data_IF_559339126344
#
_entry.id   IF_559339126344
#
_cell.length_a   1.000
_cell.length_b   1.000
_cell.length_c   1.000
_cell.angle_alpha   90.00
_cell.angle_beta   90.00
_cell.angle_gamma   90.00
#
_symmetry.space_group_name_H-M   'P 1'
#
loop_
_entity.id
_entity.type
_entity.pdbx_description
1 polymer ?
#
# COMPACT_ATOMS: atom_id res chain seq x y z
N UNK A 1 -23.38 5.03 -4.99
CA UNK A 1 -22.66 4.86 -3.90
C UNK A 1 -23.60 5.63 -2.77
N UNK A 2 -23.94 5.16 -1.49
CA UNK A 2 -25.11 5.39 -0.80
C UNK A 2 -24.86 6.94 -0.26
N UNK A 3 -25.91 7.76 -0.33
CA UNK A 3 -25.87 9.28 -0.06
C UNK A 3 -25.11 9.06 1.06
N UNK A 4 -25.54 8.67 2.40
CA UNK A 4 -25.50 8.64 3.63
C UNK A 4 -24.14 8.29 3.98
N UNK A 5 -23.46 7.27 3.21
CA UNK A 5 -22.13 7.16 3.23
C UNK A 5 -21.01 8.53 2.89
N UNK A 6 -21.47 9.04 2.37
CA UNK A 6 -21.35 10.38 1.31
C UNK A 6 -20.98 11.76 2.51
N UNK A 7 -22.31 11.45 3.27
CA UNK A 7 -22.51 12.62 4.38
C UNK A 7 -21.62 12.58 5.70
N UNK A 8 -21.69 11.68 5.67
CA UNK A 8 -20.54 10.47 7.18
C UNK A 8 -19.40 10.94 6.99
N UNK A 9 -18.87 10.63 5.58
CA UNK A 9 -17.49 11.27 5.30
C UNK A 9 -17.12 12.88 5.15
N UNK A 10 -18.45 13.68 4.67
CA UNK A 10 -18.32 15.14 4.38
C UNK A 10 -17.82 15.82 6.47
N UNK A 11 -18.95 15.16 7.14
CA UNK A 11 -19.34 15.79 8.33
C UNK A 11 -18.02 15.42 9.35
N UNK A 12 -17.40 14.24 9.28
CA UNK A 12 -16.13 13.91 9.58
C UNK A 12 -15.09 14.78 8.98
N UNK A 13 -14.88 15.19 7.82
CA UNK A 13 -13.52 15.56 7.19
C UNK A 13 -14.10 17.48 7.98
N UNK A 14 -15.19 17.57 7.77
CA UNK A 14 -15.20 19.28 8.74
C UNK A 14 -15.46 18.97 10.38
N UNK A 15 -15.65 18.10 10.94
CA UNK A 15 -15.13 18.36 12.40
C UNK A 15 -13.59 17.91 12.62
N UNK A 16 -12.98 17.71 11.98
CA UNK A 16 -11.59 16.79 11.60
C UNK A 16 -10.79 18.64 11.61
N UNK A 17 -11.23 19.01 10.54
CA UNK A 17 -10.79 20.41 9.87
C UNK A 17 -10.80 21.13 10.98
N UNK A 18 -11.65 21.50 11.72
CA UNK A 18 -12.27 22.60 12.64
C UNK A 18 -11.44 22.24 14.02
N UNK A 19 -10.91 21.18 14.25
CA UNK A 19 -10.62 20.67 15.61
C UNK A 19 -9.04 21.10 15.79
N UNK A 20 -8.38 20.28 14.20
CA UNK A 20 -6.79 20.49 14.42
C UNK A 20 -6.33 22.07 13.98
N UNK A 21 -7.12 23.10 13.90
CA UNK A 21 -6.77 24.39 13.40
C UNK A 21 -6.69 24.33 12.22
N UNK A 22 -6.89 23.34 10.66
CA UNK A 22 -6.24 23.45 9.30
C UNK A 22 -7.01 24.81 9.00
N UNK A 23 -7.37 25.70 9.58
CA UNK A 23 -7.71 27.15 8.71
C UNK A 23 -7.46 27.98 8.95
N UNK A 24 -6.47 27.78 10.32
CA UNK A 24 -5.87 28.76 10.76
C UNK A 24 -4.51 29.42 10.34
N UNK A 25 -4.21 30.76 9.63
CA UNK A 25 -3.21 31.52 8.93
C UNK A 25 -2.04 31.11 10.02
N UNK A 26 -1.88 30.68 10.76
CA UNK A 26 -0.93 29.88 11.78
C UNK A 26 -1.12 28.72 12.41
N UNK A 27 -0.49 27.64 11.32
CA UNK A 27 -0.81 26.47 11.99
C UNK A 27 0.34 26.42 13.55
N UNK A 28 -0.68 25.65 14.51
CA UNK A 28 -0.25 25.31 15.61
C UNK A 28 0.96 26.76 15.99
N UNK A 29 0.13 27.77 15.77
CA UNK A 29 0.69 29.15 16.32
C UNK A 29 2.16 29.41 16.06
N UNK A 30 2.60 28.83 14.68
CA UNK A 30 4.15 28.90 14.02
C UNK A 30 4.21 30.23 13.11
N UNK A 31 3.40 30.49 13.03
CA UNK A 31 3.38 31.53 11.83
C UNK A 31 3.52 31.18 10.26
N UNK A 32 3.05 29.96 10.08
CA UNK A 32 3.35 29.85 8.77
C UNK A 32 1.50 28.61 8.67
N UNK A 33 1.40 28.90 7.44
CA UNK A 33 0.24 27.61 7.04
C UNK A 33 0.47 26.28 7.36
N UNK A 34 -0.87 25.27 7.68
CA UNK A 34 -0.77 23.59 7.75
C UNK A 34 -0.07 23.84 6.40
N UNK A 35 0.38 23.71 5.46
CA UNK A 35 0.80 23.33 4.15
C UNK A 35 2.26 23.45 4.49
N UNK A 36 3.08 24.42 4.75
CA UNK A 36 4.48 24.31 4.96
C UNK A 36 4.73 23.62 6.55
N UNK A 37 4.24 23.86 7.45
CA UNK A 37 4.35 22.79 8.50
C UNK A 37 4.53 21.37 8.27
N UNK A 38 3.40 20.91 7.35
CA UNK A 38 3.30 19.61 6.89
C UNK A 38 4.29 19.36 6.12
N UNK A 39 4.90 20.02 5.57
CA UNK A 39 5.94 19.58 4.33
C UNK A 39 7.33 19.72 5.40
N UNK A 40 7.50 20.59 6.00
CA UNK A 40 8.57 20.34 6.90
C UNK A 40 8.79 19.67 7.33
N UNK A 41 7.78 18.96 8.40
CA UNK A 41 7.59 17.69 9.16
C UNK A 41 7.72 16.45 8.58
N UNK A 42 7.31 16.09 7.14
CA UNK A 42 7.01 15.51 6.51
C UNK A 42 8.87 15.22 6.27
N UNK A 43 9.78 16.16 5.85
CA UNK A 43 11.10 15.92 5.62
C UNK A 43 11.69 15.12 6.32
N UNK A 44 11.63 15.04 7.79
CA UNK A 44 11.89 14.62 9.20
C UNK A 44 13.63 15.00 8.90
N UNK A 45 14.38 14.28 10.09
CA UNK A 45 15.50 14.61 10.71
C UNK A 45 16.40 14.19 9.68
N UNK A 46 16.20 12.66 8.93
CA UNK A 46 16.80 12.24 7.50
C UNK A 46 17.03 12.59 6.65
N UNK A 47 16.17 13.63 6.34
CA UNK A 47 16.29 14.29 4.84
C UNK A 47 15.23 13.21 3.92
N UNK A 48 14.87 13.54 2.80
CA UNK A 48 13.97 12.69 1.73
C UNK A 48 14.40 13.96 0.35
N UNK A 49 14.29 12.15 -0.85
CA UNK A 49 13.74 12.88 -2.08
C UNK A 49 12.92 13.50 -2.57
N UNK A 50 12.91 14.95 -3.08
CA UNK A 50 11.88 15.76 -3.06
C UNK A 50 10.85 14.81 -4.21
N UNK A 51 10.61 14.08 -5.28
CA UNK A 51 10.07 13.14 -5.47
C UNK A 51 9.14 12.15 -4.69
N UNK A 52 9.69 11.98 -3.72
CA UNK A 52 9.28 10.79 -2.50
C UNK A 52 8.09 11.49 -1.97
N UNK A 53 8.68 12.90 -1.42
CA UNK A 53 8.15 13.64 -0.48
C UNK A 53 6.52 14.18 -1.40
N UNK A 54 6.62 14.38 -2.83
CA UNK A 54 5.87 14.82 -3.44
C UNK A 54 5.05 13.83 -3.50
N UNK A 55 5.10 12.86 -3.61
CA UNK A 55 4.08 10.92 -3.98
C UNK A 55 3.59 10.89 -2.69
N UNK A 56 4.22 10.80 -1.89
CA UNK A 56 4.07 10.68 -0.34
C UNK A 56 2.79 11.84 -0.16
N UNK A 57 2.68 13.24 -0.09
CA UNK A 57 1.65 14.39 0.30
C UNK A 57 0.76 14.51 -0.86
N UNK A 58 0.73 13.90 -2.10
CA UNK A 58 0.01 13.88 -3.15
C UNK A 58 0.00 15.58 -3.60
N UNK A 59 0.94 16.11 -3.62
CA UNK A 59 1.11 17.50 -4.11
C UNK A 59 1.79 17.46 -5.25
N UNK A 60 1.42 18.66 -6.02
CA UNK A 60 1.64 19.08 -7.79
C UNK A 60 3.08 19.99 -7.24
N UNK A 61 3.84 20.01 -8.69
CA UNK A 61 5.07 20.05 -8.71
C UNK A 61 5.41 21.50 -8.21
N UNK A 62 4.63 22.64 -8.65
CA UNK A 62 4.45 23.77 -8.47
C UNK A 62 4.06 24.63 -7.24
N UNK A 63 3.41 23.53 -6.55
CA UNK A 63 2.78 23.88 -5.48
C UNK A 63 3.71 23.37 -4.20
N UNK A 64 4.38 22.15 -4.60
CA UNK A 64 5.24 21.76 -3.47
C UNK A 64 6.60 22.41 -3.71
N UNK A 65 7.07 23.14 -4.80
CA UNK A 65 8.10 23.63 -5.48
C UNK A 65 8.05 25.14 -5.03
N UNK A 66 6.70 25.90 -4.51
CA UNK A 66 6.86 26.80 -3.92
C UNK A 66 6.92 26.98 -2.53
N UNK A 67 6.07 26.39 -1.78
CA UNK A 67 6.78 25.73 -0.36
C UNK A 67 8.38 25.46 0.23
N UNK A 68 8.45 24.46 -0.97
CA UNK A 68 10.29 24.15 -0.34
C UNK A 68 11.03 25.52 -0.49
N UNK A 69 10.39 26.68 -1.44
CA UNK A 69 11.44 27.94 -1.59
C UNK A 69 11.11 28.71 -0.79
N UNK A 70 9.87 29.01 -0.23
CA UNK A 70 9.83 29.55 1.15
C UNK A 70 10.47 28.66 2.07
N UNK A 71 10.21 27.48 2.52
CA UNK A 71 10.84 26.88 3.58
C UNK A 71 12.78 27.37 3.22
N UNK A 72 13.20 27.05 2.39
CA UNK A 72 14.82 27.67 1.70
C UNK A 72 14.94 28.69 2.43
N UNK A 73 14.25 30.14 2.15
CA UNK A 73 14.80 31.50 2.08
C UNK A 73 14.11 31.74 3.41
N UNK A 74 13.59 31.12 4.48
CA UNK A 74 13.28 30.88 5.86
C UNK A 74 14.64 30.17 6.78
N UNK A 75 15.94 29.67 5.82
CA UNK A 75 16.86 29.08 6.20
C UNK A 75 16.44 27.48 7.15
N UNK A 76 15.14 27.24 7.10
CA UNK A 76 15.04 25.88 7.50
C UNK A 76 15.11 24.51 6.91
N UNK A 77 15.22 24.28 5.46
CA UNK A 77 15.99 23.51 4.69
C UNK A 77 16.85 23.92 3.85
N UNK A 78 17.66 23.16 2.97
CA UNK A 78 18.50 23.31 2.09
C UNK A 78 18.21 21.87 1.16
N UNK A 79 18.26 22.10 0.02
CA UNK A 79 17.34 21.30 -1.40
C UNK A 79 19.25 21.39 -1.69
N UNK A 80 19.84 19.84 -2.20
CA UNK A 80 20.70 19.43 -2.89
C UNK A 80 20.28 18.81 -4.17
N UNK A 81 21.88 17.83 -4.98
CA UNK A 81 21.70 16.81 -5.54
C UNK A 81 21.93 16.11 -4.22
N UNK A 82 21.23 14.45 -4.59
CA UNK A 82 21.51 13.32 -3.51
C UNK A 82 23.00 13.10 -3.90
N UNK A 83 24.06 12.57 -2.43
CA UNK A 83 25.57 11.84 -3.02
C UNK A 83 25.53 10.60 -3.80
N UNK A 84 24.60 9.78 -3.63
CA UNK A 84 24.09 8.93 -4.25
C UNK A 84 23.73 8.72 -5.60
N UNK A 85 23.39 9.78 -6.17
CA UNK A 85 22.64 10.21 -7.69
C UNK A 85 22.45 11.73 -8.09
N UNK A 86 23.36 12.36 -8.52
CA UNK A 86 23.56 13.92 -8.77
C UNK A 86 22.22 14.38 -9.34
N UNK A 87 21.23 13.06 -9.99
CA UNK A 87 20.03 13.51 -11.16
C UNK A 87 18.43 13.73 -9.67
N UNK A 88 18.66 13.31 -8.49
CA UNK A 88 18.14 12.83 -7.50
C UNK A 88 18.37 14.29 -6.60
N UNK A 89 17.28 15.16 -6.68
CA UNK A 89 17.16 16.36 -5.98
C UNK A 89 16.59 15.58 -4.25
N UNK A 90 17.90 16.13 -3.50
CA UNK A 90 17.67 15.71 -2.07
C UNK A 90 17.02 17.46 -1.00
N UNK A 91 15.43 17.15 0.10
CA UNK A 91 15.77 18.29 0.68
C UNK A 91 16.29 17.33 2.43
N UNK A 92 16.77 18.33 3.51
CA UNK A 92 17.07 18.00 4.26
C UNK A 92 16.80 19.50 5.29
N UNK A 93 16.84 19.05 6.58
CA UNK A 93 16.52 20.31 7.66
C UNK A 93 17.93 20.34 8.28
N UNK A 94 18.02 21.82 8.04
CA UNK A 94 18.95 22.90 8.61
C UNK A 94 19.07 22.16 10.51
N UNK A 95 19.49 23.02 10.94
CA UNK A 95 19.74 23.27 12.35
C UNK A 95 18.94 23.61 12.83
N UNK A 96 18.22 24.89 12.82
CA UNK A 96 16.95 25.83 12.46
C UNK A 96 15.91 24.83 12.04
N UNK A 97 15.90 24.23 10.79
CA UNK A 97 14.50 23.26 10.48
C UNK A 97 14.64 21.86 11.31
N UNK A 98 15.61 21.43 12.27
CA UNK A 98 15.25 21.06 12.90
C UNK A 98 14.70 20.86 14.43
N UNK A 99 15.16 22.37 15.17
CA UNK A 99 14.52 23.14 16.12
C UNK A 99 12.99 23.11 16.06
N UNK A 100 12.74 23.54 14.83
CA UNK A 100 11.32 23.98 14.27
C UNK A 100 10.34 22.58 13.82
N UNK A 101 11.03 21.73 13.60
CA UNK A 101 10.45 20.07 13.47
C UNK A 101 10.28 19.67 15.00
N UNK A 102 10.98 20.04 15.79
CA UNK A 102 10.61 19.74 17.36
C UNK A 102 9.94 20.02 18.09
N UNK A 103 9.71 21.85 17.63
CA UNK A 103 8.57 22.67 18.22
C UNK A 103 7.27 22.05 17.72
N UNK A 104 7.37 21.86 16.37
CA UNK A 104 6.38 21.48 15.43
C UNK A 104 5.60 20.17 16.70
N UNK A 105 6.41 19.05 16.64
CA UNK A 105 6.13 18.16 17.05
C UNK A 105 5.73 18.02 18.49
N UNK A 106 5.99 19.14 19.14
CA UNK A 106 5.84 19.03 20.65
C UNK A 106 4.36 19.70 21.41
N UNK A 107 4.23 20.82 19.54
CA UNK A 107 2.66 21.77 20.01
C UNK A 107 1.48 20.67 19.08
N UNK A 108 1.97 19.51 18.14
CA UNK A 108 1.16 18.68 17.87
C UNK A 108 0.79 17.61 19.25
N UNK A 109 1.28 17.23 19.76
CA UNK A 109 1.15 16.38 21.10
C UNK A 109 -0.23 17.91 22.36
N UNK A 110 0.53 18.42 22.52
CA UNK A 110 0.08 19.48 23.49
C UNK A 110 -1.51 19.66 22.56
N UNK A 111 -2.01 19.94 21.38
CA UNK A 111 -2.77 19.44 20.25
C UNK A 111 -3.91 18.42 20.79
N UNK A 112 -3.24 17.47 20.99
CA UNK A 112 -3.46 16.12 20.75
C UNK A 112 -3.92 15.85 22.06
N UNK A 113 -3.48 16.16 23.29
CA UNK A 113 -4.31 16.54 24.65
C UNK A 113 -5.07 17.26 24.57
N UNK A 114 -5.06 18.85 24.31
CA UNK A 114 -6.24 19.61 24.56
C UNK A 114 -7.32 18.86 23.91
N UNK A 115 -7.57 17.92 22.89
CA UNK A 115 -8.22 16.70 21.95
C UNK A 115 -9.01 15.91 22.92
N UNK A 116 -8.09 15.43 24.15
CA UNK A 116 -8.51 14.14 24.64
C UNK A 116 -8.80 14.28 26.28
N UNK A 117 -8.37 15.69 26.52
CA UNK A 117 -8.46 15.84 28.34
C UNK A 117 -9.70 16.43 28.44
N UNK A 118 -10.40 16.85 28.20
CA UNK A 118 -11.74 16.60 28.24
C UNK A 118 -12.93 15.34 28.13
N UNK A 119 -12.06 14.34 27.74
CA UNK A 119 -13.02 13.57 27.39
C UNK A 119 -12.72 12.18 29.04
N UNK A 120 -13.43 10.92 29.18
CA UNK A 120 -13.22 10.20 29.98
C UNK A 120 -12.40 9.12 29.63
N UNK A 121 -11.46 8.64 30.38
CA UNK A 121 -10.44 7.31 29.34
C UNK A 121 -11.90 6.31 28.72
N UNK A 122 -12.68 5.88 29.05
CA UNK A 122 -13.25 5.33 28.15
C UNK A 122 -14.01 5.53 27.22
N UNK A 123 -13.72 7.16 26.59
CA UNK A 123 -14.18 8.07 25.78
C UNK A 123 -12.85 8.13 24.87
N UNK A 124 -11.55 8.26 25.77
CA UNK A 124 -10.46 8.62 24.88
C UNK A 124 -9.81 7.12 24.19
N UNK A 125 -9.94 6.27 25.07
CA UNK A 125 -9.80 4.48 24.23
C UNK A 125 -10.65 4.31 22.93
N UNK A 126 -12.03 4.96 23.27
CA UNK A 126 -12.74 4.49 22.13
C UNK A 126 -12.59 5.46 20.88
N UNK A 127 -12.01 6.71 20.99
CA UNK A 127 -11.61 7.61 20.26
C UNK A 127 -10.74 7.52 19.36
N UNK A 128 -9.32 6.73 19.77
CA UNK A 128 -8.16 6.71 19.85
C UNK A 128 -8.15 4.92 18.66
N UNK A 129 -9.11 4.35 19.24
CA UNK A 129 -8.91 3.22 18.56
C UNK A 129 -10.17 3.08 16.95
N UNK A 130 -10.95 4.46 17.31
CA UNK A 130 -11.27 4.75 15.89
C UNK A 130 -11.22 5.71 14.73
N UNK A 131 -10.25 6.28 15.69
CA UNK A 131 -9.11 6.89 14.89
C UNK A 131 -7.43 6.02 13.81
N UNK A 132 -7.50 4.59 14.30
CA UNK A 132 -6.29 3.52 14.44
C UNK A 132 -7.55 3.22 13.31
N UNK A 133 -8.36 2.63 13.45
CA UNK A 133 -8.99 2.46 12.36
C UNK A 133 -9.66 3.14 10.80
N UNK A 134 -9.96 4.29 10.87
CA UNK A 134 -9.77 5.42 10.14
C UNK A 134 -8.94 5.59 9.54
N UNK A 135 -7.77 5.60 10.00
CA UNK A 135 -6.20 5.64 9.26
C UNK A 135 -5.83 4.85 8.47
N UNK A 136 -6.18 3.67 9.06
CA UNK A 136 -5.97 1.85 8.50
C UNK A 136 -7.15 2.17 6.84
N UNK A 137 -8.39 2.20 7.42
CA UNK A 137 -9.03 2.30 6.08
C UNK A 137 -8.66 3.90 5.13
N UNK A 138 -8.13 4.37 5.58
CA UNK A 138 -8.04 6.04 4.39
C UNK A 138 -6.30 5.21 3.74
N UNK A 139 -5.77 4.92 4.66
CA UNK A 139 -4.70 4.56 4.03
C UNK A 139 -4.95 2.98 3.09
N UNK A 140 -5.31 2.14 3.27
CA UNK A 140 -6.11 1.34 2.35
C UNK A 140 -6.71 1.24 0.93
N UNK A 141 -7.49 3.12 1.10
CA UNK A 141 -8.12 3.50 0.33
C UNK A 141 -7.36 4.12 -1.07
N UNK A 142 -5.93 4.33 -0.58
CA UNK A 142 -5.04 4.89 -1.31
C UNK A 142 -4.15 3.95 -2.40
N UNK A 143 -3.91 2.60 -1.86
CA UNK A 143 -3.78 1.94 -2.50
C UNK A 143 -4.19 1.49 -4.19
N UNK A 144 -3.38 1.77 -4.77
CA UNK A 144 -3.63 1.41 -6.45
C UNK A 144 -3.58 0.51 -7.19
N UNK A 145 -4.41 -0.64 -7.33
CA UNK A 145 -3.78 -2.43 -8.00
C UNK A 145 -4.17 -2.19 -9.64
N UNK A 146 -3.14 -2.54 -10.49
CA UNK A 146 -3.03 -2.68 -11.91
C UNK A 146 -2.74 -3.90 -12.36
N UNK A 147 -2.84 -3.94 -13.89
CA UNK A 147 -2.19 -4.57 -14.18
C UNK A 147 -0.47 -4.49 -14.86
N UNK A 148 0.38 -5.15 -14.66
CA UNK A 148 1.55 -4.54 -15.03
C UNK A 148 2.75 -5.12 -15.84
N UNK A 149 3.30 -4.75 -16.33
CA UNK A 149 4.49 -5.80 -17.23
C UNK A 149 4.93 -6.02 -16.21
N UNK A 150 5.82 -7.30 -16.53
CA UNK A 150 6.73 -8.00 -15.30
C UNK A 150 7.95 -7.54 -15.24
N UNK A 151 8.42 -6.47 -16.70
CA UNK A 151 9.76 -5.81 -16.75
C UNK A 151 9.67 -4.30 -15.92
N UNK A 152 8.06 -4.21 -15.81
CA UNK A 152 7.93 -2.71 -15.56
C UNK A 152 9.11 -2.43 -13.73
N UNK A 153 9.69 -1.71 -13.89
CA UNK A 153 10.49 -1.43 -12.13
C UNK A 153 9.70 -1.99 -11.04
N UNK A 154 8.22 -1.48 -10.87
CA UNK A 154 8.01 -1.81 -9.73
C UNK A 154 7.70 -3.43 -9.71
N UNK A 155 6.93 -3.77 -10.59
CA UNK A 155 7.07 -4.99 -10.95
C UNK A 155 8.33 -6.16 -10.61
N UNK A 156 9.35 -5.28 -11.00
CA UNK A 156 10.75 -6.09 -10.73
C UNK A 156 10.53 -6.03 -9.34
N UNK A 157 10.69 -4.83 -8.24
CA UNK A 157 10.87 -4.25 -6.93
C UNK A 157 9.86 -5.64 -6.50
N UNK A 158 8.71 -5.80 -6.64
CA UNK A 158 7.87 -6.83 -5.95
C UNK A 158 7.98 -8.36 -6.30
N UNK A 159 8.65 -8.81 -7.30
CA UNK A 159 8.92 -10.08 -7.57
C UNK A 159 10.37 -10.20 -7.08
N UNK A 160 11.52 -9.43 -6.94
CA UNK A 160 12.92 -9.46 -5.80
C UNK A 160 12.36 -9.26 -4.96
N UNK A 161 11.41 -8.41 -3.93
CA UNK A 161 11.35 -8.62 -2.38
C UNK A 161 10.32 -9.80 -2.06
N UNK A 162 9.23 -10.73 -2.87
CA UNK A 162 8.63 -11.62 -2.68
C UNK A 162 9.72 -12.86 -2.56
N UNK A 163 10.92 -13.14 -3.68
CA UNK A 163 11.78 -14.14 -3.89
C UNK A 163 12.27 -13.92 -2.46
N UNK A 164 13.16 -12.63 -2.39
CA UNK A 164 14.09 -12.66 -0.83
C UNK A 164 13.40 -12.61 0.57
N UNK A 165 11.95 -12.52 0.46
CA UNK A 165 11.15 -13.32 1.93
C UNK A 165 11.36 -14.49 1.21
N UNK A 166 10.41 -15.31 0.72
CA UNK A 166 10.54 -16.71 0.56
C UNK A 166 12.20 -17.09 1.26
N UNK A 167 13.54 -17.08 0.93
CA UNK A 167 14.79 -17.17 1.31
C UNK A 167 15.01 -16.56 2.30
N UNK A 168 14.50 -15.74 3.09
CA UNK A 168 14.30 -15.30 4.37
C UNK A 168 13.35 -16.39 5.09
N UNK A 169 12.24 -16.97 4.87
CA UNK A 169 11.06 -17.80 5.95
C UNK A 169 11.44 -18.98 5.40
N UNK A 170 12.02 -19.49 4.44
CA UNK A 170 12.38 -21.34 4.26
C UNK A 170 13.27 -21.41 4.72
N UNK A 171 13.45 -22.56 5.49
CA UNK A 171 14.10 -23.14 7.05
C UNK A 171 16.19 -23.91 5.50
N UNK A 172 15.68 -23.84 4.26
CA UNK A 172 16.53 -24.27 3.51
C UNK A 172 16.89 -22.79 2.73
N UNK A 173 16.32 -21.80 2.70
CA UNK A 173 16.27 -21.33 1.64
C UNK A 173 15.38 -21.45 0.40
N UNK A 174 15.20 -20.30 -0.29
CA UNK A 174 15.08 -20.33 -1.63
C UNK A 174 15.36 -20.50 -3.01
N UNK A 175 15.55 -21.43 -3.89
CA UNK A 175 16.25 -21.62 -5.19
C UNK A 175 14.90 -21.33 -6.57
N UNK A 176 14.80 -20.35 -7.06
CA UNK A 176 13.86 -20.34 -7.80
C UNK A 176 14.45 -21.29 -8.92
N UNK A 177 15.03 -21.91 -9.28
CA UNK A 177 15.44 -22.87 -10.23
C UNK A 177 14.87 -24.39 -9.83
N UNK A 178 14.41 -24.33 -8.43
CA UNK A 178 14.05 -25.48 -8.00
C UNK A 178 12.33 -25.44 -7.79
N UNK A 179 11.94 -24.43 -8.26
CA UNK A 179 10.57 -24.15 -8.23
C UNK A 179 10.22 -23.84 -9.28
N UNK A 180 8.40 -25.01 -10.00
CA UNK A 180 7.94 -24.17 -11.04
C UNK A 180 7.96 -23.24 -11.29
N UNK A 181 8.66 -22.95 -12.87
CA UNK A 181 8.70 -21.77 -13.43
C UNK A 181 7.48 -20.22 -13.67
N UNK A 182 7.22 -19.13 -13.64
CA UNK A 182 6.40 -18.72 -14.03
C UNK A 182 7.29 -17.37 -14.49
N UNK A 183 7.55 -17.66 -15.59
CA UNK A 183 8.65 -16.66 -16.31
C UNK A 183 7.96 -15.11 -16.35
N UNK A 184 8.42 -13.91 -16.74
CA UNK A 184 7.75 -12.74 -17.44
C UNK A 184 6.67 -13.04 -18.58
N UNK A 185 6.80 -14.33 -19.83
CA UNK A 185 5.87 -14.77 -20.00
C UNK A 185 4.49 -15.32 -20.04
N UNK A 186 4.73 -16.10 -18.95
CA UNK A 186 3.54 -16.74 -18.19
C UNK A 186 3.05 -15.36 -17.53
N UNK A 187 3.58 -14.68 -17.24
CA UNK A 187 2.83 -13.44 -16.05
C UNK A 187 2.35 -12.21 -17.32
N UNK A 188 2.19 -12.75 -18.81
CA UNK A 188 2.08 -11.33 -19.49
C UNK A 188 1.13 -12.18 -20.30
N UNK A 189 -0.04 -11.63 -20.80
CA UNK A 189 -1.62 -11.45 -21.81
C UNK A 189 -0.49 -12.43 -22.95
N UNK A 190 -1.41 -13.19 -23.77
CA UNK A 190 -2.51 -14.09 -23.15
C UNK A 190 -2.25 -14.83 -22.11
N UNK A 191 -0.92 -15.19 -22.14
CA UNK A 191 -0.52 -16.29 -20.84
C UNK A 191 -0.70 -16.28 -19.19
N UNK A 192 -0.65 -15.29 -18.85
CA UNK A 192 -1.03 -14.49 -17.69
C UNK A 192 -1.35 -13.10 -17.27
N UNK A 193 -1.26 -12.49 -16.01
CA UNK A 193 -1.05 -11.51 -16.02
C UNK A 193 -0.49 -11.45 -14.47
N UNK A 194 0.08 -10.13 -14.39
CA UNK A 194 0.46 -9.74 -12.89
C UNK A 194 0.19 -8.44 -12.60
N UNK A 195 -0.84 -8.41 -11.76
CA UNK A 195 -1.02 -7.33 -10.82
C UNK A 195 -0.09 -6.78 -9.53
N UNK A 196 0.08 -5.57 -10.15
CA UNK A 196 1.19 -4.49 -8.86
C UNK A 196 -0.23 -3.77 -8.13
N UNK A 197 0.41 -3.25 -7.16
CA UNK A 197 -0.14 -2.75 -5.99
C UNK A 197 0.99 -1.65 -5.68
N UNK A 198 0.41 -0.24 -5.74
CA UNK A 198 1.00 0.82 -5.48
C UNK A 198 0.36 2.04 -4.38
N UNK A 199 0.85 2.57 -3.54
CA UNK A 199 0.97 3.50 -2.52
C UNK A 199 1.43 4.72 -2.88
N UNK A 200 1.28 5.71 -3.24
CA UNK A 200 2.34 6.90 -3.63
C UNK A 200 3.27 6.86 -4.71
N UNK A 201 2.90 5.77 -5.78
CA UNK A 201 3.72 5.60 -6.91
C UNK A 201 4.27 4.39 -6.42
N UNK A 202 4.73 4.17 -4.92
CA UNK A 202 5.96 3.27 -5.00
C UNK A 202 4.96 1.72 -4.53
N UNK A 203 5.87 0.84 -5.20
CA UNK A 203 5.33 -0.37 -4.74
C UNK A 203 5.12 -1.34 -3.54
N UNK A 204 4.17 -1.45 -3.55
CA UNK A 204 3.68 -2.32 -2.20
C UNK A 204 2.80 -3.45 -2.44
N UNK A 205 2.43 -4.23 -3.23
CA UNK A 205 2.20 -5.88 -3.34
C UNK A 205 1.81 -6.32 -4.73
N UNK A 206 1.80 -7.34 -4.93
CA UNK A 206 1.80 -8.02 -6.35
C UNK A 206 1.07 -9.51 -6.03
N UNK A 207 0.70 -10.08 -7.06
CA UNK A 207 0.00 -11.07 -7.14
C UNK A 207 -0.68 -11.34 -8.86
N UNK A 208 -0.41 -13.06 -9.25
CA UNK A 208 -0.17 -13.17 -10.74
C UNK A 208 -0.96 -13.98 -10.94
N UNK A 209 -1.57 -14.31 -11.83
CA UNK A 209 -2.43 -15.54 -13.01
C UNK A 209 -1.52 -15.95 -14.23
N UNK A 210 -1.15 -17.47 -14.02
CA UNK A 210 -1.00 -18.50 -15.07
C UNK A 210 -1.88 -18.76 -15.28
N UNK A 211 -2.26 -18.68 -17.07
CA UNK A 211 -3.54 -19.63 -17.61
C UNK A 211 -2.70 -20.81 -18.21
N UNK A 212 -3.72 -21.98 -18.17
CA UNK A 212 -3.71 -23.54 -18.25
C UNK A 212 -4.46 -23.18 -19.50
N UNK A 213 -4.16 -24.04 -20.69
CA UNK A 213 -5.22 -24.49 -21.64
C UNK A 213 -6.21 -25.67 -20.74
N UNK A 214 -7.36 -25.27 -20.67
CA UNK A 214 -8.36 -26.65 -20.11
C UNK A 214 -8.32 -26.71 -18.59
N UNK A 215 -7.39 -26.12 -18.46
CA UNK A 215 -6.71 -26.08 -17.04
C UNK A 215 -7.09 -25.00 -15.79
N UNK A 216 -7.96 -25.80 -14.47
CA UNK A 216 -7.52 -24.17 -13.77
C UNK A 216 -6.47 -22.89 -14.07
N UNK A 217 -6.44 -21.80 -13.79
CA UNK A 217 -5.42 -21.20 -13.90
C UNK A 217 -4.93 -20.72 -12.46
N UNK A 218 -3.62 -20.31 -12.12
CA UNK A 218 -2.60 -20.72 -10.70
C UNK A 218 -3.08 -19.23 -10.56
N UNK A 219 -2.91 -19.05 -9.17
CA UNK A 219 -2.15 -17.75 -8.39
C UNK A 219 -0.98 -17.89 -8.17
N UNK A 220 -0.12 -17.23 -8.72
CA UNK A 220 1.39 -16.83 -8.37
C UNK A 220 1.96 -15.63 -7.92
N UNK A 221 2.56 -15.66 -7.39
CA UNK A 221 3.59 -14.53 -7.19
C UNK A 221 2.99 -13.77 -6.01
N UNK A 222 2.02 -14.30 -5.48
CA UNK A 222 1.12 -13.23 -3.97
C UNK A 222 2.55 -12.45 -2.88
N UNK A 223 2.22 -11.26 -3.28
CA UNK A 223 3.66 -10.38 -1.95
C UNK A 223 2.70 -9.55 -1.45
N UNK A 224 2.81 -9.21 -0.54
CA UNK A 224 2.49 -7.66 0.50
C UNK A 224 4.08 -7.31 1.27
N UNK A 225 3.80 -6.14 1.20
CA UNK A 225 4.85 -5.10 1.88
C UNK A 225 4.56 -5.06 3.18
N UNK A 226 5.72 -5.66 4.31
CA UNK A 226 5.38 -5.50 5.31
C UNK A 226 4.84 -4.25 5.96
N UNK A 227 5.65 -3.22 5.43
CA UNK A 227 4.37 -1.62 5.60
C UNK A 227 3.34 -1.72 5.12
N UNK A 228 2.90 -1.74 5.16
CA UNK A 228 0.92 -2.25 4.50
C UNK A 228 0.24 -3.60 4.75
N UNK A 229 1.21 -4.44 5.60
CA UNK A 229 0.54 -5.59 6.34
C UNK A 229 -1.02 -5.02 7.10
N UNK A 230 -1.86 -5.88 7.79
CA UNK A 230 -2.46 -5.13 8.22
C UNK A 230 -4.15 -4.88 7.91
N UNK A 231 -3.63 -3.70 6.30
CA UNK A 231 -4.50 -3.11 5.33
C UNK A 231 -5.65 -3.29 4.58
N UNK A 232 -5.30 -5.32 4.63
CA UNK A 232 -6.44 -5.85 3.78
C UNK A 232 -5.66 -6.36 2.13
N UNK A 233 -4.49 -5.80 2.12
CA UNK A 233 -4.35 -5.50 1.01
C UNK A 233 -4.06 -7.04 -0.30
N UNK A 234 -3.64 -8.07 0.45
CA UNK A 234 -3.62 -9.58 -0.06
C UNK A 234 -5.02 -10.07 -0.11
N UNK A 235 -5.52 -9.80 0.54
CA UNK A 235 -7.68 -10.31 -0.16
C UNK A 235 -7.92 -9.40 -1.20
N UNK A 236 -7.07 -8.21 -1.04
CA UNK A 236 -7.85 -7.40 -2.26
C UNK A 236 -7.21 -7.72 -3.82
N UNK A 237 -5.94 -7.70 -3.61
CA UNK A 237 -5.26 -8.41 -4.56
C UNK A 237 -5.93 -10.12 -5.19
N UNK A 238 -6.07 -10.98 -4.23
CA UNK A 238 -6.57 -12.19 -4.67
C UNK A 238 -7.80 -11.84 -5.13
N UNK A 239 -8.95 -11.20 -4.50
CA UNK A 239 -10.08 -10.63 -5.24
C UNK A 239 -10.28 -9.70 -6.59
N UNK A 240 -9.04 -9.24 -6.72
CA UNK A 240 -8.97 -8.39 -8.09
C UNK A 240 -8.45 -9.61 -9.07
N UNK A 241 -7.73 -10.75 -8.79
CA UNK A 241 -7.10 -11.94 -9.58
C UNK A 241 -8.45 -12.43 -9.77
N UNK A 242 -9.36 -12.93 -9.38
CA UNK A 242 -10.22 -14.04 -9.23
C UNK A 242 -10.96 -12.96 -10.15
N UNK A 243 -11.86 -11.85 -10.13
CA UNK A 243 -12.69 -10.93 -10.92
C UNK A 243 -12.10 -10.87 -12.23
N UNK A 244 -10.50 -10.85 -12.50
CA UNK A 244 -9.69 -11.27 -13.64
C UNK A 244 -10.04 -12.64 -14.49
N UNK A 245 -9.61 -13.50 -13.92
CA UNK A 245 -10.24 -14.66 -14.08
C UNK A 245 -11.55 -14.95 -14.30
N UNK A 246 -12.28 -14.59 -13.45
CA UNK A 246 -13.95 -15.11 -13.74
C UNK A 246 -14.39 -14.09 -15.47
N UNK A 247 -13.79 -13.04 -15.51
CA UNK A 247 -13.66 -11.78 -17.25
C UNK A 247 -13.12 -12.63 -18.11
N UNK A 248 -12.37 -13.59 -17.65
CA UNK A 248 -11.52 -14.53 -18.55
C UNK A 248 -12.87 -15.90 -18.77
N UNK A 249 -13.52 -16.48 -18.13
CA UNK A 249 -14.43 -17.59 -18.38
C UNK A 249 -13.32 -18.60 -17.62
N UNK A 250 -12.45 -18.52 -17.08
CA UNK A 250 -11.80 -19.30 -16.12
C UNK A 250 -12.93 -19.76 -14.58
N UNK A 251 -12.91 -20.88 -14.61
CA UNK A 251 -13.81 -21.35 -13.88
C UNK A 251 -13.50 -21.83 -12.52
N UNK A 252 -12.06 -22.03 -12.26
CA UNK A 252 -11.63 -22.31 -11.27
C UNK A 252 -9.93 -21.85 -10.59
N UNK A 253 -9.84 -21.03 -9.56
CA UNK A 253 -8.65 -21.10 -9.51
C UNK A 253 -7.61 -22.19 -8.51
N UNK A 254 -6.49 -22.10 -8.41
CA UNK A 254 -5.59 -23.27 -8.13
C UNK A 254 -4.71 -22.49 -7.20
N UNK A 255 -3.93 -22.84 -6.65
CA UNK A 255 -2.42 -22.20 -6.02
C UNK A 255 -1.62 -23.23 -5.21
N UNK A 256 -0.57 -23.17 -4.80
CA UNK A 256 0.59 -23.82 -3.81
C UNK A 256 1.10 -23.09 -2.87
N UNK A 257 1.43 -23.32 -1.98
CA UNK A 257 2.08 -22.55 -0.46
C UNK A 257 2.79 -23.63 0.37
N UNK A 258 3.77 -23.06 0.56
CA UNK A 258 4.60 -23.36 2.07
C UNK A 258 4.13 -23.14 3.20
N UNK A 259 3.47 -24.32 4.30
CA UNK A 259 3.64 -24.37 5.59
C UNK A 259 4.26 -23.19 6.70
N UNK A 260 5.16 -22.73 6.30
CA UNK A 260 5.44 -21.63 6.93
C UNK A 260 5.02 -19.85 6.73
N UNK A 261 4.54 -19.87 5.47
CA UNK A 261 3.41 -19.00 4.85
C UNK A 261 1.85 -18.90 5.86
N UNK A 262 1.60 -19.01 7.19
CA UNK A 262 0.67 -19.17 8.05
C UNK A 262 -0.51 -17.85 7.82
N UNK A 263 -0.23 -17.31 7.41
CA UNK A 263 -0.51 -15.49 6.76
C UNK A 263 -1.45 -15.94 5.78
N UNK A 264 -0.22 -16.37 4.39
CA UNK A 264 -1.04 -16.64 3.42
C UNK A 264 -2.26 -18.26 3.50
N UNK A 265 -2.00 -18.92 4.00
CA UNK A 265 -2.88 -20.41 4.67
C UNK A 265 -4.03 -19.77 4.91
N UNK A 266 -4.06 -18.90 6.04
CA UNK A 266 -5.42 -18.36 6.15
C UNK A 266 -5.84 -17.27 5.68
N UNK A 267 -5.28 -16.71 4.65
CA UNK A 267 -5.54 -15.60 3.72
C UNK A 267 -6.72 -16.81 2.75
N UNK A 268 -6.01 -17.88 2.26
CA UNK A 268 -6.63 -18.70 1.46
C UNK A 268 -8.00 -19.20 1.70
N UNK A 269 -7.86 -20.16 2.52
CA UNK A 269 -9.04 -20.29 4.01
C UNK A 269 -10.19 -19.57 3.66
N UNK A 270 -9.81 -18.50 4.46
CA UNK A 270 -10.84 -17.34 4.78
C UNK A 270 -11.57 -16.55 3.32
N UNK A 271 -10.81 -16.56 2.14
CA UNK A 271 -11.55 -16.62 0.66
C UNK A 271 -12.49 -17.49 0.00
N UNK A 272 -12.17 -18.44 0.81
CA UNK A 272 -13.20 -19.96 0.28
C UNK A 272 -12.25 -20.47 -0.15
N UNK A 273 -11.17 -21.12 -0.41
CA UNK A 273 -10.32 -21.78 -0.55
C UNK A 273 -10.30 -23.13 0.08
N UNK A 274 -10.26 -24.32 -0.59
CA UNK A 274 -10.38 -25.59 -0.18
C UNK A 274 -9.17 -26.44 -0.87
N UNK A 275 -8.39 -27.21 0.74
CA UNK A 275 -7.06 -27.78 0.42
C UNK A 275 -7.57 -28.70 -0.54
N UNK A 276 -6.60 -29.05 -1.58
CA UNK A 276 -6.53 -30.50 -2.11
C UNK A 276 -5.46 -31.20 -2.16
N UNK A 277 -5.92 -32.38 -2.45
CA UNK A 277 -4.71 -33.43 -2.97
C UNK A 277 -3.27 -32.54 -4.26
N UNK A 278 -1.89 -32.51 -3.92
CA UNK A 278 -0.86 -32.38 -5.02
C UNK A 278 -1.07 -32.57 -6.01
N UNK A 279 -1.83 -31.63 -6.85
CA UNK A 279 -1.81 -30.86 -8.43
C UNK A 279 -0.57 -31.20 -9.51
N UNK A 280 0.58 -30.75 -8.84
CA UNK A 280 2.33 -30.41 -9.19
C UNK A 280 3.14 -30.89 -8.15
N UNK A 281 4.33 -30.86 -8.50
CA UNK A 281 5.57 -31.45 -8.22
C UNK A 281 6.56 -30.26 -7.57
N UNK A 282 5.41 -29.31 -6.68
CA UNK A 282 6.22 -27.76 -6.70
C UNK A 282 7.14 -28.16 -5.12
N UNK A 283 8.47 -28.25 -5.62
CA UNK A 283 9.55 -28.21 -4.76
C UNK A 283 9.41 -27.78 -3.34
N UNK A 284 8.70 -26.85 -2.64
CA UNK A 284 8.48 -25.86 -1.81
C UNK A 284 7.09 -25.99 -1.12
N UNK A 285 6.09 -26.43 -2.18
CA UNK A 285 4.50 -26.87 -1.44
C UNK A 285 4.42 -27.71 -0.26
N UNK A 286 3.56 -27.49 0.54
CA UNK A 286 3.49 -28.29 1.73
C UNK A 286 1.86 -28.85 1.62
N UNK A 287 1.13 -27.34 0.78
CA UNK A 287 -0.35 -26.95 1.19
C UNK A 287 -0.77 -26.57 -0.37
N UNK A 288 -2.09 -27.54 -1.27
CA UNK A 288 -2.86 -27.18 -2.51
C UNK A 288 -3.62 -26.54 -2.28
N UNK A 289 -4.22 -25.58 -2.95
CA UNK A 289 -5.63 -25.24 -2.61
C UNK A 289 -6.55 -24.57 -3.97
N UNK A 290 -7.56 -25.14 -3.83
CA UNK A 290 -8.72 -24.90 -4.96
C UNK A 290 -9.68 -24.12 -4.83
N UNK A 291 -10.22 -22.78 -5.47
CA UNK A 291 -11.31 -22.65 -5.46
C UNK A 291 -12.11 -22.46 -6.72
N UNK A 292 -13.46 -22.99 -6.82
CA UNK A 292 -14.63 -22.81 -8.28
C UNK A 292 -15.29 -21.46 -8.04
N UNK A 293 -15.04 -20.56 -9.44
CA UNK A 293 -15.32 -19.22 -9.80
C UNK A 293 -16.63 -19.25 -9.44
N UNK A 294 -17.10 -18.29 -9.66
CA UNK A 294 -19.46 -18.13 -9.49
C UNK A 294 -19.09 -18.18 -11.12
N UNK A 295 -19.18 -18.79 -12.37
CA UNK A 295 -19.97 -17.72 -13.47
C UNK A 295 -21.04 -17.33 -12.99
N UNK A 296 -21.10 -16.47 -13.50
CA UNK A 296 -22.12 -15.30 -13.39
C UNK A 296 -22.77 -15.80 -15.03
N UNK A 297 -23.83 -16.55 -14.93
CA UNK A 297 -24.89 -16.52 -16.30
C UNK A 297 -25.09 -15.41 -16.57
N UNK A 298 -24.26 -15.02 -17.64
CA UNK A 298 -24.72 -14.01 -18.85
C UNK A 298 -25.77 -14.66 -19.17
N UNK A 299 -26.71 -14.02 -19.04
CA UNK A 299 -28.11 -13.46 -19.15
C UNK A 299 -28.40 -14.67 -20.73
N UNK A 300 -28.76 -15.32 -20.47
CA UNK A 300 -29.68 -15.95 -21.98
C UNK A 300 -31.09 -14.94 -22.00
N UNK A 301 -30.86 -13.79 -22.20
CA UNK A 301 -32.05 -13.37 -22.89
C UNK A 301 -31.28 -11.83 -24.50
N UNK A 302 -31.24 -13.29 -25.21
CA UNK A 302 -31.29 -12.86 -26.82
C UNK A 302 -32.29 -13.53 -27.43
N UNK A 303 -33.76 -13.14 -27.54
CA UNK A 303 -34.42 -14.07 -28.47
C UNK A 303 -35.14 -12.52 -28.69
#
# INVERSE_FOLDING_TARGET
>A
MDPGLIESVRRFNRTVTQRIGALDESFLSRGRPLGQARVLWEIGPGGTPVRALRSRLGLDSGYLSRILRALEADGLIVVSAADADRRVREVRLTQAGLAEHAELDRRSDDMAAAILGPLTARQRGRLTAAMDEAERLLTASMIRVAAADPRHPNARHCLRAYFTELSRRFDEGFDPARSIPADDHDLTPPAGVLLVATMHGEPVGCGALKYHNNAPAEVKRMWVSPAVRGLGLGRRLLAELEAVAEARGVRALRLETNHVLTEAIGLYRSAGYREVSAFNEEAYAHHWFEKTLATDRVSLLAL
#
